data_IF_864950803051
#
_entry.id   IF_864950803051
#
_cell.length_a   1.000
_cell.length_b   1.000
_cell.length_c   1.000
_cell.angle_alpha   90.00
_cell.angle_beta   90.00
_cell.angle_gamma   90.00
#
_symmetry.space_group_name_H-M   'P 1'
#
loop_
_entity.id
_entity.type
_entity.pdbx_description
1 polymer ?
#
# COMPACT_ATOMS: atom_id res chain seq x y z
N UNK A 1 8.92 42.29 16.32
CA UNK A 1 7.99 41.76 16.97
C UNK A 1 6.59 40.98 16.24
N UNK A 2 7.07 40.59 15.14
CA UNK A 2 6.69 38.88 14.84
C UNK A 2 5.95 38.20 16.29
N UNK A 3 4.76 39.33 16.18
CA UNK A 3 3.06 38.31 16.95
C UNK A 3 2.23 38.50 16.20
N UNK A 4 2.32 38.57 14.68
CA UNK A 4 1.30 38.15 13.69
C UNK A 4 1.19 36.76 14.07
N UNK A 5 0.71 36.50 14.85
CA UNK A 5 -0.30 35.04 15.47
C UNK A 5 -1.19 34.54 13.69
N UNK A 6 -0.11 34.08 13.07
CA UNK A 6 -0.86 33.16 11.72
C UNK A 6 -0.91 31.78 12.21
N UNK A 7 -1.95 32.08 12.94
CA UNK A 7 -2.79 30.69 13.58
C UNK A 7 -2.95 30.08 12.25
N UNK A 8 -1.99 29.42 11.80
CA UNK A 8 -2.36 28.23 10.91
C UNK A 8 -1.92 27.04 11.87
N UNK A 9 -2.64 27.29 13.31
CA UNK A 9 -3.01 25.94 13.56
C UNK A 9 -3.86 24.76 12.90
N UNK A 10 -3.42 24.38 11.70
CA UNK A 10 -3.41 23.00 11.10
C UNK A 10 -3.76 22.24 12.19
N UNK A 11 -5.08 22.21 12.42
CA UNK A 11 -6.03 21.57 12.90
C UNK A 11 -5.88 19.93 12.97
N UNK A 12 -5.08 19.56 13.92
CA UNK A 12 -5.54 18.07 14.41
C UNK A 12 -5.24 17.27 13.27
N UNK A 13 -4.54 16.32 13.40
CA UNK A 13 -3.96 14.61 13.42
C UNK A 13 -5.23 13.78 12.77
N UNK A 14 -6.25 14.28 11.86
CA UNK A 14 -7.41 14.21 11.12
C UNK A 14 -7.03 14.52 9.84
N UNK A 15 -5.86 13.85 8.70
CA UNK A 15 -6.63 14.24 7.43
C UNK A 15 -7.48 12.78 7.41
N UNK A 16 -8.84 13.43 7.71
CA UNK A 16 -9.82 12.44 7.43
C UNK A 16 -9.65 11.64 6.38
N UNK A 17 -9.12 9.87 7.05
CA UNK A 17 -9.74 9.27 5.63
C UNK A 17 -10.12 9.19 4.55
N UNK A 18 -9.18 9.64 3.51
CA UNK A 18 -9.57 10.22 2.42
C UNK A 18 -9.97 8.73 1.77
N UNK A 19 -11.23 8.60 1.61
CA UNK A 19 -11.80 7.13 0.72
C UNK A 19 -11.38 7.85 -0.94
N UNK A 20 -10.57 7.28 -1.56
CA UNK A 20 -10.25 7.60 -2.90
C UNK A 20 -10.91 6.38 -3.72
N UNK A 21 -11.85 6.92 -4.64
CA UNK A 21 -12.89 6.06 -5.35
C UNK A 21 -12.73 6.00 -6.92
N UNK A 22 -11.65 6.52 -7.24
CA UNK A 22 -11.27 6.68 -8.75
C UNK A 22 -9.79 6.35 -8.72
N UNK A 23 -9.64 6.50 -9.89
CA UNK A 23 -8.24 6.51 -10.42
C UNK A 23 -7.51 7.77 -10.24
N UNK A 24 -8.41 9.10 -11.06
CA UNK A 24 -8.17 10.40 -10.73
C UNK A 24 -7.85 10.50 -9.87
N UNK A 25 -8.41 10.45 -8.71
CA UNK A 25 -8.37 10.63 -7.37
C UNK A 25 -7.44 10.61 -6.47
N UNK A 26 -6.66 9.17 -7.09
CA UNK A 26 -4.97 8.16 -6.83
C UNK A 26 -4.44 9.02 -7.50
N UNK A 27 -4.57 9.43 -8.69
CA UNK A 27 -3.87 10.81 -9.47
C UNK A 27 -3.24 12.32 -9.13
N UNK A 28 -4.39 12.73 -8.52
CA UNK A 28 -4.35 13.54 -8.37
C UNK A 28 -3.55 14.22 -6.31
N UNK A 29 -4.09 13.22 -5.33
CA UNK A 29 -3.47 13.21 -4.50
C UNK A 29 -2.36 12.28 -3.83
N UNK A 30 -1.54 11.56 -4.82
CA UNK A 30 -0.49 10.61 -4.99
C UNK A 30 0.17 11.03 -5.99
N UNK A 31 0.37 11.96 -6.46
CA UNK A 31 1.70 13.00 -7.71
C UNK A 31 2.51 12.18 -7.27
N UNK A 32 3.03 11.80 -8.63
CA UNK A 32 4.68 11.07 -8.56
C UNK A 32 5.05 10.02 -8.00
N UNK A 33 4.38 9.10 -7.73
CA UNK A 33 4.59 7.77 -6.97
C UNK A 33 4.53 6.90 -8.07
N UNK A 34 5.01 5.37 -8.25
CA UNK A 34 4.92 3.97 -8.77
C UNK A 34 3.47 3.53 -8.25
N UNK A 35 2.17 4.19 -7.74
CA UNK A 35 0.86 3.67 -7.18
C UNK A 35 0.22 2.58 -7.83
N UNK A 36 0.35 3.42 -9.33
CA UNK A 36 -0.46 2.89 -10.25
C UNK A 36 -0.42 1.69 -10.79
N UNK A 37 1.55 1.80 -11.23
CA UNK A 37 1.76 0.58 -11.93
C UNK A 37 1.96 -0.77 -10.29
N UNK A 38 2.35 -0.50 -9.25
CA UNK A 38 2.38 -1.33 -8.24
C UNK A 38 0.19 -1.75 -7.90
N UNK A 39 -0.57 -0.71 -8.10
CA UNK A 39 -1.97 -1.59 -7.90
C UNK A 39 -1.96 -2.34 -9.28
N UNK A 40 -2.07 -2.01 -10.38
CA UNK A 40 -2.12 -2.64 -11.41
C UNK A 40 -1.34 -3.89 -11.54
N UNK A 41 -0.21 -4.27 -11.36
CA UNK A 41 0.64 -5.04 -10.85
C UNK A 41 -0.20 -6.24 -9.60
N UNK A 42 -0.68 -5.35 -8.77
CA UNK A 42 -1.35 -6.25 -7.23
C UNK A 42 -2.52 -7.21 -8.21
N UNK A 43 -3.52 -6.11 -8.75
CA UNK A 43 -4.69 -6.19 -9.39
C UNK A 43 -4.52 -7.79 -9.99
N UNK A 44 -3.45 -7.72 -10.51
CA UNK A 44 -3.55 -9.56 -11.00
C UNK A 44 -3.33 -10.33 -10.54
N UNK A 45 -2.43 -9.80 -9.30
CA UNK A 45 -2.50 -10.95 -8.12
C UNK A 45 -2.94 -11.34 -6.76
N UNK A 46 -4.25 -10.75 -7.46
CA UNK A 46 -5.35 -10.88 -6.55
C UNK A 46 -6.69 -11.44 -7.08
N UNK A 47 -7.60 -12.42 -6.50
CA UNK A 47 -8.27 -12.91 -7.31
C UNK A 47 -9.63 -12.64 -6.01
N UNK A 48 -10.99 -12.33 -6.79
CA UNK A 48 -11.65 -12.17 -5.83
C UNK A 48 -12.92 -13.03 -6.43
N UNK A 49 -13.35 -14.12 -5.63
CA UNK A 49 -14.58 -14.66 -5.75
C UNK A 49 -15.68 -14.16 -5.65
N UNK A 50 -16.96 -15.06 -6.19
CA UNK A 50 -18.66 -14.27 -6.12
C UNK A 50 -18.99 -14.15 -4.93
N UNK A 51 -18.17 -14.39 -3.84
CA UNK A 51 -18.60 -13.69 -2.59
C UNK A 51 -18.06 -12.32 -2.23
N UNK A 52 -17.52 -11.94 -3.16
CA UNK A 52 -15.93 -10.59 -2.84
C UNK A 52 -15.12 -10.93 -1.75
N UNK A 53 -14.70 -12.56 -1.70
CA UNK A 53 -13.37 -12.54 -1.01
C UNK A 53 -12.55 -12.44 -1.86
N UNK A 54 -11.25 -11.35 -1.09
CA UNK A 54 -9.83 -11.22 -1.98
C UNK A 54 -9.28 -12.09 -1.60
N UNK A 55 -8.25 -13.17 -2.01
CA UNK A 55 -7.00 -13.83 -2.10
C UNK A 55 -5.71 -13.87 -3.02
N UNK A 56 -4.97 -13.87 -2.33
CA UNK A 56 -3.81 -13.41 -3.10
C UNK A 56 -3.03 -14.62 -3.96
N UNK A 57 -2.34 -14.32 -5.19
CA UNK A 57 -2.23 -15.61 -5.64
C UNK A 57 -0.59 -15.91 -5.17
N UNK A 58 0.04 -15.14 -4.31
CA UNK A 58 1.20 -15.15 -4.15
C UNK A 58 1.36 -15.12 -2.76
N UNK A 59 2.78 -16.39 -1.82
CA UNK A 59 2.77 -16.02 -0.78
C UNK A 59 3.66 -14.56 -0.49
N UNK A 60 2.68 -14.56 0.96
CA UNK A 60 2.87 -12.63 1.48
C UNK A 60 3.81 -12.35 2.14
N UNK A 61 4.14 -13.86 2.92
CA UNK A 61 5.73 -14.30 3.67
C UNK A 61 6.98 -13.99 3.37
N UNK A 62 6.80 -14.15 1.73
CA UNK A 62 8.70 -14.15 1.21
C UNK A 62 8.44 -13.63 -0.41
N UNK A 63 7.32 -14.03 -1.09
CA UNK A 63 7.24 -13.49 -2.33
C UNK A 63 6.81 -11.83 -2.63
N UNK A 64 7.42 -11.66 -3.68
CA UNK A 64 7.40 -9.78 -4.06
C UNK A 64 8.17 -8.64 -3.30
N UNK A 65 8.99 -9.63 -2.00
CA UNK A 65 9.71 -8.33 -0.92
C UNK A 65 7.99 -8.04 0.25
N UNK A 66 6.71 -8.85 0.24
CA UNK A 66 5.89 -8.90 1.16
C UNK A 66 6.27 -9.57 2.56
N UNK A 67 5.80 -8.73 2.98
CA UNK A 67 5.95 -9.12 4.84
C UNK A 67 5.05 -8.67 5.33
N UNK A 68 5.14 -9.33 6.82
CA UNK A 68 3.78 -9.17 8.06
C UNK A 68 3.77 -7.55 8.57
N UNK A 69 2.09 -6.82 7.90
CA UNK A 69 2.65 -5.35 8.51
C UNK A 69 1.98 -5.44 9.78
N UNK A 70 2.36 -4.61 10.94
CA UNK A 70 2.45 -4.59 12.52
C UNK A 70 1.40 -4.35 12.58
N UNK A 71 0.76 -2.96 12.16
CA UNK A 71 -0.34 -2.09 12.31
C UNK A 71 0.07 -1.36 14.30
N UNK A 72 1.13 -1.21 14.54
CA UNK A 72 1.32 -0.83 15.95
C UNK A 72 0.69 0.81 15.65
N UNK A 73 0.51 1.60 14.46
CA UNK A 73 0.49 2.89 14.93
C UNK A 73 -1.21 3.05 15.34
N UNK A 74 -2.35 1.71 15.10
CA UNK A 74 -3.16 1.22 14.89
C UNK A 74 -4.19 2.37 14.03
N UNK A 75 -3.87 2.60 13.21
CA UNK A 75 -4.33 3.26 11.61
C UNK A 75 -5.16 2.28 10.93
N UNK A 76 -5.03 0.79 11.13
CA UNK A 76 -6.17 -0.77 10.27
C UNK A 76 -6.62 -0.52 11.71
N UNK A 77 -7.54 -1.18 11.12
CA UNK A 77 -8.93 -2.28 12.79
C UNK A 77 -8.21 -3.49 12.95
N UNK A 78 -8.59 -3.75 13.34
CA UNK A 78 -8.13 -5.19 13.64
C UNK A 78 -8.48 -6.50 13.34
N UNK A 79 -7.53 -7.26 12.14
CA UNK A 79 -7.64 -7.86 11.09
C UNK A 79 -8.70 -9.21 11.69
N UNK A 80 -9.89 -9.52 10.76
CA UNK A 80 -10.89 -10.49 11.19
C UNK A 80 -9.85 -12.13 11.77
N UNK A 81 -10.54 -13.31 12.42
CA UNK A 81 -9.98 -13.98 12.95
C UNK A 81 -8.84 -15.33 11.78
N UNK A 82 -7.92 -15.42 11.46
CA UNK A 82 -7.19 -15.91 10.75
C UNK A 82 -6.38 -14.93 9.86
N UNK A 83 -7.40 -13.65 9.52
CA UNK A 83 -6.41 -12.70 9.05
C UNK A 83 -5.03 -11.86 9.45
N UNK A 84 -4.47 -11.90 8.67
CA UNK A 84 -2.99 -10.76 9.08
C UNK A 84 -2.89 -9.81 7.83
N UNK A 85 -2.34 -8.42 8.36
CA UNK A 85 -2.20 -7.63 7.13
C UNK A 85 -0.52 -7.63 7.07
N UNK A 86 -0.59 -7.78 5.64
CA UNK A 86 0.83 -8.07 5.16
C UNK A 86 1.05 -6.13 4.36
N UNK A 87 2.23 -6.09 3.40
CA UNK A 87 2.47 -5.18 2.80
C UNK A 87 3.51 -5.52 1.47
N UNK A 88 3.11 -4.94 0.59
CA UNK A 88 3.95 -4.85 -0.42
C UNK A 88 4.45 -3.46 -0.96
N UNK A 89 5.52 -3.46 -1.70
CA UNK A 89 5.73 -2.17 -2.50
C UNK A 89 7.01 -1.49 -1.28
N UNK A 90 6.92 -0.18 -1.11
CA UNK A 90 8.07 0.31 -0.10
C UNK A 90 9.44 0.19 -0.37
N UNK A 91 10.13 0.15 -1.98
CA UNK A 91 11.10 -0.86 -2.02
C UNK A 91 12.73 -0.41 -1.60
N UNK A 92 12.67 -0.20 -0.51
CA UNK A 92 13.96 0.28 0.41
C UNK A 92 15.47 -1.30 0.63
N UNK A 93 15.05 -2.44 -0.17
CA UNK A 93 15.86 -3.63 0.10
C UNK A 93 15.38 -4.31 -0.94
N UNK A 94 16.91 -5.43 -1.24
CA UNK A 94 17.44 -5.95 -2.46
C UNK A 94 16.13 -7.37 -2.27
N UNK A 95 14.97 -7.34 -1.58
CA UNK A 95 13.67 -8.11 -1.99
C UNK A 95 13.25 -7.37 -3.19
N UNK A 96 13.21 -6.23 -3.52
CA UNK A 96 12.46 -5.82 -4.58
C UNK A 96 12.76 -6.27 -5.96
N UNK A 97 13.73 -6.76 -6.04
CA UNK A 97 14.08 -7.88 -7.54
C UNK A 97 12.84 -8.69 -7.67
N UNK A 98 12.04 -9.22 -7.02
CA UNK A 98 11.01 -10.00 -7.46
C UNK A 98 9.89 -9.33 -7.91
N UNK A 99 9.77 -7.93 -7.89
CA UNK A 99 8.55 -6.65 -8.29
C UNK A 99 9.03 -7.20 -9.81
N UNK A 100 8.06 -6.79 -11.15
CA UNK A 100 7.99 -6.75 -12.70
C UNK A 100 8.56 -5.52 -12.45
N UNK A 101 10.15 -5.09 -13.75
CA UNK A 101 10.86 -4.46 -14.24
C UNK A 101 9.86 -2.68 -14.62
N UNK A 102 8.78 -3.11 -14.88
CA UNK A 102 7.89 -1.78 -14.69
C UNK A 102 7.06 -1.63 -13.74
N UNK A 103 7.30 -1.82 -12.68
CA UNK A 103 6.85 -1.52 -11.40
C UNK A 103 8.15 -0.88 -10.54
N UNK A 104 9.02 -1.58 -10.98
CA UNK A 104 10.31 -0.94 -10.08
C UNK A 104 10.71 0.43 -10.98
N UNK A 105 11.04 0.17 -12.48
CA UNK A 105 11.01 1.53 -12.90
C UNK A 105 10.03 2.80 -13.28
N UNK A 106 8.80 2.57 -13.02
CA UNK A 106 7.81 3.35 -13.19
C UNK A 106 8.46 5.07 -13.51
N UNK A 107 9.55 5.21 -12.16
CA UNK A 107 10.33 6.32 -12.21
C UNK A 107 11.79 6.15 -12.21
N UNK A 108 12.63 7.12 -12.97
CA UNK A 108 14.07 6.61 -13.28
C UNK A 108 14.29 8.34 -13.29
N UNK A 109 13.46 9.46 -12.14
CA UNK A 109 14.08 11.13 -12.27
C UNK A 109 13.97 11.68 -11.45
N UNK A 110 14.19 11.52 -10.11
CA UNK A 110 14.70 11.91 -8.94
C UNK A 110 15.21 10.68 -7.48
N UNK A 111 16.14 11.27 -6.88
CA UNK A 111 16.70 10.60 -6.34
C UNK A 111 15.77 10.09 -5.10
N UNK A 112 15.58 8.17 -5.53
CA UNK A 112 15.36 7.27 -4.30
C UNK A 112 13.99 7.06 -3.59
N UNK A 113 13.33 7.34 -4.42
CA UNK A 113 11.62 7.29 -3.50
C UNK A 113 10.40 6.86 -4.02
N UNK A 114 10.57 5.69 -4.91
CA UNK A 114 9.26 4.94 -5.02
C UNK A 114 8.86 4.47 -3.91
N UNK A 115 7.68 5.71 -2.81
CA UNK A 115 7.35 5.04 -1.55
C UNK A 115 5.81 4.32 -1.55
N UNK A 116 5.37 3.86 -2.72
CA UNK A 116 4.07 3.48 -2.91
C UNK A 116 4.25 2.48 -2.15
N UNK A 117 2.91 1.72 -1.35
CA UNK A 117 3.23 0.26 -0.33
C UNK A 117 1.66 0.35 -0.34
N UNK A 118 1.33 -0.82 -0.71
CA UNK A 118 -0.16 -1.41 -0.25
C UNK A 118 -0.30 -2.28 1.13
N UNK A 119 -1.02 -1.97 1.60
CA UNK A 119 -1.38 -3.04 3.18
C UNK A 119 -2.80 -3.79 2.76
N UNK A 120 -2.57 -4.96 3.11
CA UNK A 120 -3.48 -5.93 2.68
C UNK A 120 -4.28 -6.60 3.52
N UNK A 121 -5.25 -7.87 4.21
CA UNK A 121 -5.33 -8.24 4.80
C UNK A 121 -5.16 -9.87 3.86
N UNK A 122 -4.91 -10.94 4.73
CA UNK A 122 -4.71 -12.41 3.83
C UNK A 122 -4.59 -13.34 4.85
N UNK A 123 -5.46 -14.42 4.16
CA UNK A 123 -5.58 -15.59 5.84
C UNK A 123 -5.07 -16.70 4.77
N UNK A 124 -4.39 -17.93 5.23
CA UNK A 124 -4.18 -18.90 4.45
C UNK A 124 -4.98 -20.17 4.54
N UNK A 125 -5.76 -20.88 3.76
CA UNK A 125 -6.65 -21.80 3.86
C UNK A 125 -6.34 -23.20 2.83
N UNK A 126 -6.03 -24.00 3.07
CA UNK A 126 -5.29 -25.47 2.96
C UNK A 126 -4.34 -25.21 2.02
N UNK A 127 -3.19 -24.43 2.27
CA UNK A 127 -1.82 -24.53 1.27
C UNK A 127 -2.32 -22.96 0.56
N UNK A 128 -2.98 -22.45 0.33
CA UNK A 128 -3.21 -21.00 -0.61
C UNK A 128 -3.46 -19.86 0.35
N UNK A 129 -3.07 -18.81 -0.41
CA UNK A 129 -3.62 -17.36 0.71
C UNK A 129 -4.55 -17.13 -0.69
#
# INVERSE_FOLDING_TARGET
>A
SLCVALLLILTSAQAARQTLNSISDIKRCVPQSNILELLRWFADMVNIDHYGTMRVTFNPNSEYGSHHYGNYEGILDRPSWGYRYYTVGNLHEDSSERLPSYVRNAWSGTDGWSRARIVFSATQTNGRW
#
